data_IF_555883990644
#
_entry.id   IF_555883990644
#
_cell.length_a   1.000
_cell.length_b   1.000
_cell.length_c   1.000
_cell.angle_alpha   90.00
_cell.angle_beta   90.00
_cell.angle_gamma   90.00
#
_symmetry.space_group_name_H-M   'P 1'
#
loop_
_entity.id
_entity.type
_entity.pdbx_description
1 polymer ?
#
# COMPACT_ATOMS: atom_id res chain seq x y z
N UNK A 1 6.75 9.80 1.75
CA UNK A 1 5.67 10.82 2.40
C UNK A 1 4.32 10.32 2.86
N UNK A 2 3.83 10.88 3.64
CA UNK A 2 2.24 10.78 4.55
C UNK A 2 1.59 11.69 4.30
N UNK A 3 0.84 11.99 3.12
CA UNK A 3 -0.17 13.33 3.26
C UNK A 3 -1.53 12.65 3.04
N UNK A 4 -2.71 13.53 3.79
CA UNK A 4 -4.11 13.23 3.57
C UNK A 4 -4.48 14.04 3.78
N UNK A 5 -5.62 14.27 2.54
CA UNK A 5 -6.51 15.25 2.49
C UNK A 5 -8.22 14.97 2.22
N UNK A 6 -8.73 16.08 3.25
CA UNK A 6 -10.40 15.83 2.91
C UNK A 6 -11.22 17.03 2.99
N UNK A 7 -12.20 17.11 1.69
CA UNK A 7 -13.46 17.72 1.82
C UNK A 7 -12.85 18.89 0.85
N UNK A 8 -11.84 18.68 -0.03
CA UNK A 8 -11.66 19.46 -1.06
C UNK A 8 -12.30 19.38 -2.59
N UNK A 9 -13.14 20.15 -2.80
CA UNK A 9 -14.09 20.24 -4.29
C UNK A 9 -12.78 20.17 -5.05
N UNK A 10 -11.40 21.08 -5.44
CA UNK A 10 -11.19 20.97 -6.07
C UNK A 10 -9.91 20.56 -5.96
N UNK A 11 -9.44 19.46 -5.38
CA UNK A 11 -8.25 18.40 -5.94
C UNK A 11 -8.21 17.67 -7.14
N UNK A 12 -7.51 18.95 -8.27
CA UNK A 12 -7.08 18.37 -9.65
C UNK A 12 -6.23 17.56 -9.83
N UNK A 13 -6.67 16.20 -9.35
CA UNK A 13 -5.28 15.51 -9.80
C UNK A 13 -5.49 14.98 -10.94
N UNK A 14 -4.62 15.00 -11.85
CA UNK A 14 -4.46 15.32 -13.36
C UNK A 14 -3.78 14.15 -13.66
N UNK A 15 -4.40 12.77 -14.07
CA UNK A 15 -4.07 11.67 -14.60
C UNK A 15 -3.61 11.54 -15.84
N UNK A 16 -2.94 10.77 -16.38
CA UNK A 16 -2.32 10.68 -17.73
C UNK A 16 -3.60 10.53 -18.81
N UNK A 17 -4.90 9.88 -18.10
CA UNK A 17 -6.15 9.66 -18.73
C UNK A 17 -7.20 10.86 -18.57
N UNK A 18 -6.76 11.76 -18.34
CA UNK A 18 -7.83 13.24 -17.80
C UNK A 18 -7.48 13.54 -16.44
N UNK A 19 -8.93 14.67 -16.43
CA UNK A 19 -9.41 15.24 -14.99
C UNK A 19 -9.69 14.15 -14.26
N UNK A 20 -9.25 13.56 -13.14
CA UNK A 20 -10.32 12.75 -11.77
C UNK A 20 -10.88 13.90 -11.12
N UNK A 21 -12.47 13.98 -11.99
CA UNK A 21 -13.14 15.31 -11.29
C UNK A 21 -13.83 14.53 -9.51
N UNK A 22 -13.19 14.57 -8.25
CA UNK A 22 -13.29 14.32 -7.01
C UNK A 22 -14.60 14.54 -6.57
N UNK A 23 -15.52 13.64 -6.06
CA UNK A 23 -16.86 14.15 -5.71
C UNK A 23 -16.09 14.63 -4.10
N UNK A 24 -17.25 15.42 -3.61
CA UNK A 24 -16.91 15.75 -2.29
C UNK A 24 -16.87 15.28 -0.90
N UNK A 25 -17.46 14.08 -1.30
CA UNK A 25 -17.42 12.84 -0.13
C UNK A 25 -16.40 11.99 0.26
N UNK A 26 -15.03 11.89 -0.59
CA UNK A 26 -13.64 11.14 -0.86
C UNK A 26 -12.57 11.56 0.05
N UNK A 27 -12.40 10.74 0.57
CA UNK A 27 -11.25 11.03 1.50
C UNK A 27 -9.81 10.72 1.15
N UNK A 28 -8.30 11.17 0.36
CA UNK A 28 -7.76 10.65 -0.35
C UNK A 28 -6.13 10.73 0.17
N UNK A 29 -5.53 9.58 0.55
CA UNK A 29 -4.18 9.46 0.93
C UNK A 29 -3.37 8.82 0.18
N UNK A 30 -2.54 9.82 0.07
CA UNK A 30 -0.84 9.58 -0.69
C UNK A 30 0.05 8.77 0.36
N UNK A 31 0.66 7.83 0.39
CA UNK A 31 1.32 7.11 1.03
C UNK A 31 2.36 6.77 0.00
N UNK A 32 3.84 6.35 0.41
CA UNK A 32 4.96 5.83 -0.12
C UNK A 32 4.53 4.67 -0.98
N UNK A 33 5.26 4.18 -1.95
CA UNK A 33 4.66 2.96 -3.08
C UNK A 33 6.13 2.40 -2.61
N UNK A 34 5.14 0.90 -2.11
CA UNK A 34 6.18 -0.13 -1.62
C UNK A 34 6.34 -1.02 -2.92
N UNK A 35 7.41 -1.47 -3.71
CA UNK A 35 7.52 -2.15 -4.55
C UNK A 35 7.69 -3.91 -3.94
N UNK A 36 7.19 -4.96 -4.77
CA UNK A 36 6.95 -5.96 -4.13
C UNK A 36 5.45 -6.76 -3.86
N UNK A 37 4.99 -5.81 -3.89
CA UNK A 37 2.93 -6.52 -3.11
C UNK A 37 3.19 -6.84 -1.81
N UNK A 38 2.29 -7.48 -1.64
CA UNK A 38 2.09 -7.88 -0.02
C UNK A 38 2.23 -9.33 0.48
N UNK A 39 2.90 -9.03 1.81
CA UNK A 39 3.72 -10.56 2.68
C UNK A 39 2.50 -11.58 2.00
N UNK A 40 0.97 -11.54 1.55
CA UNK A 40 0.02 -12.35 1.84
C UNK A 40 0.21 -13.32 0.12
N UNK A 41 0.22 -12.28 -0.87
CA UNK A 41 1.19 -12.87 -1.82
C UNK A 41 2.15 -13.59 -1.73
N UNK A 42 2.98 -13.34 -1.20
CA UNK A 42 4.53 -14.13 -0.91
C UNK A 42 4.46 -15.28 -0.22
N UNK A 43 3.44 -15.05 0.99
CA UNK A 43 3.18 -16.52 1.48
C UNK A 43 2.90 -17.35 0.96
N UNK A 44 1.81 -17.23 -0.29
CA UNK A 44 0.63 -18.08 -0.69
C UNK A 44 1.92 -18.43 -2.08
N UNK A 45 2.50 -18.14 -2.83
CA UNK A 45 3.55 -18.05 -3.75
C UNK A 45 4.70 -19.66 -3.36
N UNK A 46 5.12 -19.23 -2.11
CA UNK A 46 5.73 -20.08 -1.77
C UNK A 46 5.27 -21.08 -0.69
N UNK A 47 3.93 -21.54 -0.80
CA UNK A 47 2.91 -22.62 -0.45
C UNK A 47 3.56 -24.25 -0.38
N UNK A 48 4.25 -23.94 -1.46
CA UNK A 48 4.37 -25.47 -1.91
C UNK A 48 5.80 -26.22 -1.31
N UNK A 49 6.99 -25.18 -0.87
CA UNK A 49 8.50 -25.24 -0.38
C UNK A 49 8.04 -24.28 0.45
N UNK A 50 8.41 -24.89 1.72
CA UNK A 50 8.70 -24.13 2.91
C UNK A 50 9.90 -22.75 2.92
N UNK A 51 9.60 -21.80 3.27
CA UNK A 51 10.55 -21.09 3.42
C UNK A 51 11.25 -21.09 4.56
N UNK A 52 12.82 -20.99 4.60
CA UNK A 52 13.61 -20.82 5.34
C UNK A 52 13.10 -20.11 6.85
N UNK A 53 13.47 -20.94 8.10
CA UNK A 53 13.21 -20.59 9.17
C UNK A 53 13.27 -18.90 9.61
N UNK A 54 14.55 -18.50 9.81
CA UNK A 54 15.11 -17.61 9.59
C UNK A 54 14.50 -16.13 8.76
N UNK A 55 14.16 -16.37 7.80
CA UNK A 55 13.36 -15.55 6.77
C UNK A 55 11.51 -14.90 7.63
N UNK A 56 10.96 -16.13 8.40
CA UNK A 56 10.05 -16.29 8.98
C UNK A 56 10.30 -15.43 10.18
N UNK A 57 11.06 -15.88 11.06
CA UNK A 57 11.32 -15.09 12.15
C UNK A 57 11.63 -13.57 11.82
N UNK A 58 12.59 -13.10 10.92
CA UNK A 58 12.56 -11.59 10.46
C UNK A 58 11.13 -11.38 9.92
N UNK A 59 10.38 -11.78 9.17
CA UNK A 59 9.03 -11.20 9.07
C UNK A 59 7.90 -11.04 9.92
N UNK A 60 7.90 -11.70 11.15
CA UNK A 60 7.40 -11.86 12.08
C UNK A 60 8.09 -10.66 13.12
N UNK A 61 9.34 -10.21 13.08
CA UNK A 61 10.25 -8.94 13.92
C UNK A 61 9.62 -7.90 13.12
N UNK A 62 9.68 -7.99 12.11
CA UNK A 62 9.55 -7.02 11.14
C UNK A 62 7.81 -6.42 11.29
N UNK A 63 6.89 -7.71 11.45
CA UNK A 63 5.78 -7.20 11.78
C UNK A 63 5.29 -6.19 13.16
N UNK A 64 5.86 -6.99 14.11
CA UNK A 64 6.07 -6.69 15.52
C UNK A 64 6.89 -5.33 15.74
N UNK A 65 7.11 -4.77 15.19
CA UNK A 65 8.08 -3.52 14.70
C UNK A 65 6.54 -2.51 14.86
N UNK A 66 5.67 -2.64 14.40
CA UNK A 66 4.95 -1.62 13.32
C UNK A 66 5.61 -1.17 12.09
#
# INVERSE_FOLDING_TARGET
FIGAMMGHAELNIQTDSGQIGMPSNICCVVVEYLAGGALKTYLIKNRRRKLAFKVVVQLALDLARG
#
